data_IF_794450430431
#
_entry.id   IF_794450430431
#
_cell.length_a   1.000
_cell.length_b   1.000
_cell.length_c   1.000
_cell.angle_alpha   90.00
_cell.angle_beta   90.00
_cell.angle_gamma   90.00
#
_symmetry.space_group_name_H-M   'P 1'
#
loop_
_entity.id
_entity.type
_entity.pdbx_description
1 polymer ?
#
# COMPACT_ATOMS: atom_id res chain seq x y z
N UNK A 1 -27.03 -51.61 7.38
CA UNK A 1 -27.37 -51.14 9.00
C UNK A 1 -26.39 -51.37 9.56
N UNK A 2 -26.34 -49.85 10.39
CA UNK A 2 -25.66 -49.79 11.34
C UNK A 2 -24.59 -50.70 12.10
N UNK A 3 -23.42 -50.76 12.08
CA UNK A 3 -22.04 -50.69 12.85
C UNK A 3 -21.29 -49.19 13.23
N UNK A 4 -21.35 -47.53 13.00
CA UNK A 4 -20.44 -46.62 12.81
C UNK A 4 -20.40 -45.64 14.20
N UNK A 5 -21.08 -45.85 15.56
CA UNK A 5 -21.01 -45.44 16.38
C UNK A 5 -20.39 -45.30 17.38
N UNK A 6 -19.86 -46.52 17.90
CA UNK A 6 -19.03 -47.17 19.03
C UNK A 6 -17.83 -46.76 18.60
N UNK A 7 -16.87 -46.86 18.05
CA UNK A 7 -15.49 -46.72 17.52
C UNK A 7 -15.01 -45.30 18.16
N UNK A 8 -15.89 -44.14 17.53
CA UNK A 8 -15.30 -42.67 17.59
C UNK A 8 -16.04 -42.52 19.30
N UNK A 9 -16.05 -42.88 20.16
CA UNK A 9 -17.14 -42.86 21.28
C UNK A 9 -15.20 -43.25 22.33
N UNK A 10 -15.10 -44.42 21.95
CA UNK A 10 -13.60 -44.90 22.76
C UNK A 10 -11.98 -44.34 22.91
N UNK A 11 -12.49 -43.17 21.21
CA UNK A 11 -11.41 -42.45 20.60
C UNK A 11 -11.23 -41.22 21.63
N UNK A 12 -12.74 -40.82 21.99
CA UNK A 12 -12.88 -39.28 22.67
C UNK A 12 -12.17 -39.98 24.24
N UNK A 13 -13.18 -40.68 24.42
CA UNK A 13 -12.43 -41.29 26.15
C UNK A 13 -10.98 -41.23 26.28
N UNK A 14 -10.00 -41.96 25.48
CA UNK A 14 -8.43 -41.80 25.42
C UNK A 14 -8.35 -40.77 25.64
N UNK A 15 -8.51 -39.76 24.70
CA UNK A 15 -7.74 -38.72 25.01
C UNK A 15 -8.37 -37.39 26.21
N UNK A 16 -9.38 -38.04 26.57
CA UNK A 16 -9.33 -37.01 27.94
C UNK A 16 -8.73 -37.61 28.81
N UNK A 17 -8.51 -38.93 28.97
CA UNK A 17 -7.21 -39.68 29.74
C UNK A 17 -6.18 -39.65 30.46
N UNK A 18 -5.15 -38.86 28.56
CA UNK A 18 -4.14 -38.06 28.44
C UNK A 18 -3.88 -36.83 29.12
N UNK A 19 -5.23 -35.76 29.28
CA UNK A 19 -4.89 -34.33 29.27
C UNK A 19 -4.91 -34.36 31.03
N UNK A 20 -5.32 -35.82 31.38
CA UNK A 20 -5.99 -35.15 33.02
C UNK A 20 -4.44 -35.84 33.66
N UNK A 21 -3.61 -36.86 32.95
CA UNK A 21 -2.26 -37.12 33.24
C UNK A 21 -0.94 -36.07 33.24
N UNK A 22 -0.94 -35.06 32.81
CA UNK A 22 -0.22 -34.25 32.91
C UNK A 22 -0.43 -32.97 33.46
N UNK A 23 -1.74 -32.82 34.05
CA UNK A 23 -2.18 -31.52 35.32
C UNK A 23 -1.57 -32.37 36.73
N UNK A 24 -1.28 -33.61 36.56
CA UNK A 24 -0.81 -33.78 37.92
C UNK A 24 0.91 -34.06 37.98
N UNK A 25 1.64 -33.84 37.17
CA UNK A 25 3.25 -33.43 37.14
C UNK A 25 3.82 -32.22 37.80
N UNK A 26 2.93 -31.23 37.71
CA UNK A 26 3.47 -29.92 37.70
C UNK A 26 3.15 -29.09 38.95
N UNK A 27 2.92 -30.31 40.30
CA UNK A 27 2.33 -29.31 41.71
C UNK A 27 3.50 -29.89 42.39
N UNK A 28 4.77 -30.24 42.27
CA UNK A 28 5.76 -30.74 43.25
C UNK A 28 7.05 -30.81 43.09
N UNK A 29 7.34 -29.14 43.73
CA UNK A 29 8.97 -28.83 44.44
C UNK A 29 8.94 -27.53 44.15
N UNK A 30 8.39 -26.84 45.82
CA UNK A 30 8.19 -26.00 46.51
C UNK A 30 9.58 -25.95 47.86
N UNK A 31 10.92 -25.41 47.29
CA UNK A 31 11.92 -25.51 48.30
C UNK A 31 12.80 -24.73 48.33
N UNK A 32 12.55 -23.79 49.52
CA UNK A 32 12.90 -22.83 50.50
C UNK A 32 14.75 -22.30 50.37
N UNK A 33 15.42 -21.83 50.01
CA UNK A 33 16.68 -20.09 51.00
C UNK A 33 16.64 -19.05 50.03
N UNK A 34 17.31 -18.63 50.25
CA UNK A 34 17.26 -17.55 51.63
C UNK A 34 18.20 -16.33 51.44
N UNK A 35 17.63 -14.84 51.87
CA UNK A 35 18.90 -13.99 52.11
C UNK A 35 19.73 -13.11 51.60
N UNK A 36 19.57 -12.23 50.51
CA UNK A 36 19.99 -10.93 50.99
C UNK A 36 19.91 -10.00 50.09
N UNK A 37 19.78 -8.54 50.39
CA UNK A 37 19.68 -7.44 49.78
C UNK A 37 21.03 -6.81 49.89
N UNK A 38 21.79 -5.58 49.29
CA UNK A 38 20.42 -4.36 48.55
C UNK A 38 21.31 -3.88 46.86
N UNK A 39 20.28 -3.39 46.36
CA UNK A 39 21.17 -1.81 45.93
C UNK A 39 21.47 -2.07 44.33
N UNK A 40 20.63 -2.17 43.12
CA UNK A 40 20.88 -1.07 42.17
C UNK A 40 19.69 -1.34 41.28
N UNK A 41 19.66 0.85 41.12
CA UNK A 41 18.94 0.95 40.14
C UNK A 41 19.03 0.77 38.49
N UNK A 42 18.84 -0.17 38.16
CA UNK A 42 18.77 -0.46 36.56
C UNK A 42 17.68 -0.03 35.59
N UNK A 43 17.72 0.39 34.32
CA UNK A 43 17.09 0.64 33.52
C UNK A 43 16.08 -0.61 33.62
N UNK A 44 14.70 -0.84 33.11
CA UNK A 44 13.74 -1.32 32.63
C UNK A 44 13.67 -1.05 31.18
N UNK A 45 14.89 -1.49 30.42
CA UNK A 45 14.16 -1.84 29.10
C UNK A 45 12.92 -3.17 28.79
N UNK A 46 11.94 -2.93 28.31
CA UNK A 46 10.78 -3.53 28.27
C UNK A 46 11.22 -3.99 26.84
N UNK A 47 12.13 -5.18 26.55
CA UNK A 47 12.12 -6.17 25.44
C UNK A 47 10.84 -7.01 25.33
N UNK A 48 9.89 -7.01 24.80
CA UNK A 48 9.32 -8.23 24.44
C UNK A 48 9.84 -9.04 23.61
N UNK A 49 10.06 -9.86 23.86
CA UNK A 49 10.47 -11.04 23.31
C UNK A 49 9.50 -11.54 22.82
N UNK A 50 9.31 -11.70 21.31
CA UNK A 50 8.40 -13.12 20.73
C UNK A 50 9.16 -14.08 20.80
N UNK A 51 9.70 -14.95 21.63
CA UNK A 51 9.94 -15.87 21.58
C UNK A 51 9.22 -17.54 22.92
N UNK A 52 7.97 -17.40 21.99
CA UNK A 52 6.78 -18.17 22.40
C UNK A 52 5.42 -18.68 21.03
N UNK A 53 6.23 -18.55 19.93
CA UNK A 53 5.46 -19.29 19.14
C UNK A 53 6.22 -20.58 18.59
N UNK A 54 7.15 -21.24 18.49
CA UNK A 54 7.70 -22.16 18.05
C UNK A 54 7.84 -23.44 18.67
N UNK A 55 6.51 -23.57 19.56
CA UNK A 55 6.53 -25.01 19.97
C UNK A 55 4.71 -25.70 19.36
N UNK A 56 4.63 -24.78 18.30
CA UNK A 56 3.74 -25.80 17.49
C UNK A 56 3.92 -26.50 16.43
N UNK A 57 4.45 -27.84 16.53
CA UNK A 57 5.03 -28.71 15.77
C UNK A 57 3.35 -29.13 15.42
N UNK A 58 2.90 -28.97 14.53
CA UNK A 58 2.18 -29.32 13.60
C UNK A 58 2.14 -30.57 12.79
N UNK A 59 1.56 -31.21 12.94
CA UNK A 59 2.57 -32.77 12.87
C UNK A 59 2.84 -33.19 11.18
N UNK A 60 3.60 -33.44 10.65
CA UNK A 60 3.78 -34.05 9.44
C UNK A 60 2.74 -34.87 8.31
N UNK A 61 2.54 -34.17 7.85
CA UNK A 61 1.43 -34.20 6.85
C UNK A 61 0.81 -32.64 5.89
N UNK A 62 2.01 -32.86 4.68
CA UNK A 62 1.63 -32.16 3.64
C UNK A 62 3.22 -31.70 3.07
N UNK A 63 3.72 -33.02 2.25
CA UNK A 63 5.20 -32.92 1.54
C UNK A 63 5.28 -31.36 0.93
N UNK A 64 6.11 -30.55 1.11
CA UNK A 64 6.45 -29.32 -0.52
C UNK A 64 5.63 -28.23 -0.38
N UNK A 65 4.01 -27.90 -0.19
CA UNK A 65 3.08 -27.05 -0.22
C UNK A 65 3.69 -26.14 0.99
N UNK A 66 3.46 -26.45 1.94
CA UNK A 66 3.21 -25.71 3.14
C UNK A 66 4.18 -24.97 3.30
N UNK A 67 5.71 -25.16 3.09
CA UNK A 67 6.87 -24.42 3.22
C UNK A 67 6.63 -22.65 2.72
N UNK A 68 5.99 -23.05 1.21
CA UNK A 68 6.04 -21.83 0.44
C UNK A 68 4.74 -20.78 1.22
N UNK A 69 3.79 -21.70 1.12
CA UNK A 69 2.23 -21.31 2.13
C UNK A 69 2.83 -20.41 3.03
N UNK A 70 4.17 -20.78 4.15
CA UNK A 70 4.03 -20.33 5.07
C UNK A 70 4.93 -19.10 4.81
N UNK A 71 6.31 -19.09 4.06
CA UNK A 71 6.85 -18.00 3.48
C UNK A 71 5.85 -17.14 3.17
N UNK A 72 4.96 -16.91 2.60
CA UNK A 72 4.16 -16.44 1.68
C UNK A 72 3.29 -15.56 2.88
N UNK A 73 2.77 -16.29 3.79
CA UNK A 73 2.31 -15.90 5.18
C UNK A 73 3.22 -15.08 5.73
N UNK A 74 4.18 -15.25 5.94
CA UNK A 74 5.57 -14.69 6.69
C UNK A 74 5.79 -13.12 5.92
N UNK A 75 5.95 -13.51 4.57
CA UNK A 75 6.19 -12.17 3.49
C UNK A 75 4.90 -11.30 3.80
N UNK A 76 3.40 -11.95 4.23
CA UNK A 76 2.52 -10.87 4.34
C UNK A 76 2.40 -10.28 5.72
N UNK A 77 3.09 -11.13 6.75
CA UNK A 77 3.12 -10.82 7.92
C UNK A 77 4.08 -9.59 7.90
N UNK A 78 5.41 -9.86 7.50
CA UNK A 78 5.69 -8.87 7.38
C UNK A 78 6.18 -7.35 6.30
N UNK A 79 4.61 -7.72 5.47
CA UNK A 79 4.28 -6.57 5.02
C UNK A 79 3.44 -5.14 6.23
N UNK A 80 3.08 -6.60 7.10
CA UNK A 80 1.95 -5.74 8.05
C UNK A 80 3.33 -4.92 8.93
N UNK A 81 4.75 -5.17 8.87
CA UNK A 81 6.01 -4.15 9.56
C UNK A 81 6.19 -3.09 8.38
N UNK A 82 5.58 -3.32 7.32
CA UNK A 82 5.86 -1.87 6.57
C UNK A 82 5.20 -1.01 7.34
N UNK A 83 6.15 0.17 7.97
CA UNK A 83 5.64 1.30 8.86
C UNK A 83 4.75 2.12 7.70
N UNK A 84 3.67 2.14 7.93
CA UNK A 84 2.81 3.02 7.01
C UNK A 84 2.70 4.42 7.41
N UNK A 85 3.63 5.51 7.54
CA UNK A 85 3.12 6.83 8.40
C UNK A 85 2.14 7.50 7.71
N UNK A 86 1.56 7.99 8.93
CA UNK A 86 0.10 8.69 8.64
C UNK A 86 0.24 9.82 8.04
N UNK A 87 1.01 10.31 7.31
CA UNK A 87 1.65 11.84 6.61
C UNK A 87 0.72 12.06 5.27
N UNK A 88 0.20 11.79 4.91
CA UNK A 88 -1.00 11.59 3.41
C UNK A 88 -2.14 12.01 3.95
N UNK A 89 -3.11 11.87 2.87
CA UNK A 89 -4.09 12.54 2.65
C UNK A 89 -4.92 11.20 2.53
N UNK A 90 -6.24 11.29 2.83
CA UNK A 90 -6.80 9.70 2.43
C UNK A 90 -6.80 9.23 1.34
N UNK A 91 -7.08 9.82 -0.05
CA UNK A 91 -6.72 9.75 -1.07
C UNK A 91 -5.53 8.84 -1.75
N UNK A 92 -4.42 9.95 -1.26
CA UNK A 92 -3.33 8.86 -1.63
C UNK A 92 -2.88 7.91 -0.60
N UNK A 93 -3.89 7.73 0.68
CA UNK A 93 -3.50 6.56 1.65
C UNK A 93 -4.25 5.71 0.78
N UNK A 94 -5.14 5.80 -0.02
CA UNK A 94 -6.21 4.90 -0.72
C UNK A 94 -5.67 4.19 -1.59
N UNK A 95 -4.66 5.21 -2.54
CA UNK A 95 -3.40 4.58 -3.52
C UNK A 95 -2.27 3.78 -3.08
N UNK A 96 -2.08 4.21 -1.73
CA UNK A 96 -0.66 3.72 -0.99
C UNK A 96 -0.85 2.15 -0.84
N UNK A 97 -1.50 2.56 0.28
CA UNK A 97 -1.87 1.17 1.49
C UNK A 97 -2.51 0.08 1.16
N UNK A 98 -4.32 0.89 -0.03
CA UNK A 98 -5.15 -0.24 -0.27
C UNK A 98 -4.65 -1.12 -1.39
N UNK A 99 -3.75 -0.36 -2.54
CA UNK A 99 -3.75 -0.85 -3.92
C UNK A 99 -2.71 -2.08 -3.25
N UNK A 100 -1.73 -1.67 -2.55
CA UNK A 100 -0.39 -2.58 -2.56
C UNK A 100 -0.94 -3.41 -1.38
N UNK A 101 -1.68 -3.73 -0.48
CA UNK A 101 -2.64 -4.33 0.46
C UNK A 101 -3.11 -5.75 -0.70
N UNK A 102 -3.90 -5.27 -1.80
CA UNK A 102 -4.73 -6.10 -2.41
C UNK A 102 -3.93 -6.66 -3.67
N UNK A 103 -3.06 -5.84 -3.99
CA UNK A 103 -1.63 -6.49 -5.39
C UNK A 103 -1.53 -7.57 -4.80
N UNK A 104 -0.72 -7.39 -3.54
CA UNK A 104 0.10 -8.60 -2.70
C UNK A 104 -1.05 -9.60 -2.50
N UNK A 105 -2.32 -9.26 -2.20
CA UNK A 105 -3.29 -10.53 -1.77
C UNK A 105 -3.54 -11.25 -3.16
N UNK A 106 -3.83 -10.47 -4.06
CA UNK A 106 -3.55 -11.43 -5.70
C UNK A 106 -2.34 -11.85 -6.30
N UNK A 107 -1.37 -11.26 -5.75
CA UNK A 107 -0.32 -12.21 -6.18
C UNK A 107 -0.15 -13.24 -5.21
N UNK A 108 -0.54 -13.69 -4.07
CA UNK A 108 -0.12 -14.63 -3.30
C UNK A 108 -1.56 -15.92 -3.84
N UNK A 109 -2.63 -15.38 -4.05
CA UNK A 109 -3.71 -16.45 -4.37
C UNK A 109 -3.61 -16.60 -5.70
N UNK A 110 -2.87 -16.18 -6.94
CA UNK A 110 -2.50 -16.37 -8.17
C UNK A 110 -1.19 -17.34 -8.21
N UNK A 111 -0.18 -16.73 -7.05
CA UNK A 111 0.85 -17.78 -6.82
C UNK A 111 0.34 -18.95 -6.31
N UNK A 112 -0.24 -19.31 -5.55
CA UNK A 112 -0.84 -20.84 -4.95
C UNK A 112 -1.14 -21.53 -5.63
N UNK A 113 -2.30 -20.69 -6.77
CA UNK A 113 -2.92 -21.68 -7.65
C UNK A 113 -2.04 -22.20 -8.99
N UNK A 114 -0.83 -21.30 -9.00
CA UNK A 114 -0.08 -21.63 -10.23
C UNK A 114 1.37 -23.01 -9.52
N UNK A 115 1.36 -22.49 -8.47
CA UNK A 115 2.64 -23.41 -7.69
C UNK A 115 2.26 -24.68 -6.79
N UNK A 116 0.98 -24.54 -6.23
CA UNK A 116 0.50 -25.60 -5.42
C UNK A 116 -1.04 -26.40 -6.03
N UNK A 117 -1.54 -25.72 -6.71
CA UNK A 117 -2.27 -26.57 -7.42
C UNK A 117 -2.28 -27.25 -9.03
N UNK A 118 -2.84 -27.64 -9.55
CA UNK A 118 -3.12 -28.62 -11.12
C UNK A 118 -3.35 -26.80 -12.00
N UNK A 119 -2.11 -26.00 -12.73
CA UNK A 119 -2.52 -24.67 -13.39
C UNK A 119 -3.22 -25.33 -14.60
N UNK A 120 -2.79 -26.64 -15.40
CA UNK A 120 -3.42 -26.59 -16.61
C UNK A 120 -3.41 -28.66 -16.31
N UNK A 121 -4.48 -29.06 -17.04
CA UNK A 121 -5.08 -29.94 -17.27
C UNK A 121 -5.48 -30.46 -18.72
N UNK A 122 -4.42 -31.57 -19.22
CA UNK A 122 -4.65 -31.93 -20.62
C UNK A 122 -5.34 -32.73 -21.16
N UNK A 123 -6.68 -32.96 -21.98
CA UNK A 123 -7.06 -33.66 -22.36
C UNK A 123 -6.33 -35.36 -22.91
N UNK A 124 -5.24 -35.91 -22.75
CA UNK A 124 -4.45 -36.76 -23.43
C UNK A 124 -5.83 -38.41 -24.03
N UNK A 125 -4.91 -39.08 -25.46
CA UNK A 125 -5.86 -40.17 -25.78
C UNK A 125 -5.61 -41.09 -24.94
N UNK A 126 -6.69 -41.98 -25.04
CA UNK A 126 -6.56 -42.85 -24.55
C UNK A 126 -5.61 -44.05 -24.26
N UNK A 127 -4.31 -43.64 -25.06
CA UNK A 127 -3.25 -44.92 -25.14
C UNK A 127 -2.02 -44.10 -24.21
N UNK A 128 -2.28 -43.03 -23.72
CA UNK A 128 -1.55 -42.73 -22.89
C UNK A 128 -1.93 -43.10 -21.44
N UNK A 129 -0.21 -43.66 -20.79
CA UNK A 129 -0.63 -43.88 -19.24
C UNK A 129 -0.79 -42.59 -18.56
N UNK A 130 -0.66 -43.14 -17.09
CA UNK A 130 -0.45 -41.58 -16.37
C UNK A 130 0.31 -40.90 -15.92
N UNK A 131 1.36 -41.36 -16.54
CA UNK A 131 2.84 -40.64 -16.63
C UNK A 131 3.22 -39.87 -17.84
N UNK A 132 2.48 -40.30 -18.90
CA UNK A 132 2.26 -39.99 -20.15
C UNK A 132 1.59 -38.71 -19.67
N UNK A 133 0.56 -38.62 -19.16
CA UNK A 133 -0.54 -37.21 -18.75
C UNK A 133 0.26 -36.27 -17.69
N UNK A 134 1.01 -36.74 -16.54
CA UNK A 134 1.70 -35.69 -15.99
C UNK A 134 2.88 -35.46 -16.92
N UNK A 135 3.68 -35.82 -18.09
CA UNK A 135 4.80 -35.47 -18.72
C UNK A 135 3.85 -34.09 -19.58
N UNK A 136 2.77 -34.40 -20.13
CA UNK A 136 2.30 -33.35 -21.06
C UNK A 136 1.52 -32.18 -20.50
N UNK A 137 0.97 -32.47 -19.31
CA UNK A 137 0.39 -31.67 -18.60
C UNK A 137 1.71 -30.47 -18.17
N UNK A 138 3.25 -31.02 -17.80
CA UNK A 138 3.96 -30.18 -17.43
C UNK A 138 4.91 -29.74 -18.76
N UNK A 139 4.94 -30.51 -19.50
CA UNK A 139 5.72 -29.85 -20.72
C UNK A 139 4.60 -28.98 -22.02
N UNK A 140 3.45 -28.60 -21.70
CA UNK A 140 2.24 -28.08 -22.04
C UNK A 140 2.11 -26.45 -21.40
N UNK A 141 2.71 -26.78 -19.67
CA UNK A 141 2.89 -25.53 -18.88
C UNK A 141 4.10 -25.01 -18.85
N UNK A 142 5.16 -25.41 -19.68
CA UNK A 142 6.13 -24.60 -19.79
C UNK A 142 6.90 -24.19 -20.93
N UNK A 143 6.53 -25.05 -22.15
CA UNK A 143 6.65 -24.35 -23.73
C UNK A 143 5.18 -23.56 -24.17
N UNK A 144 4.46 -22.94 -23.07
CA UNK A 144 3.23 -22.14 -23.39
C UNK A 144 2.05 -23.23 -24.41
N UNK A 145 0.73 -22.29 -24.24
CA UNK A 145 -0.31 -22.53 -25.48
C UNK A 145 -0.68 -21.34 -26.50
N UNK A 146 -1.52 -21.99 -27.35
CA UNK A 146 -2.43 -20.94 -28.13
C UNK A 146 -3.95 -21.73 -28.15
N UNK A 147 -4.12 -20.01 -28.83
CA UNK A 147 -5.37 -20.05 -28.53
C UNK A 147 -6.06 -20.75 -29.79
N UNK A 148 -7.59 -21.45 -30.08
CA UNK A 148 -7.94 -21.20 -31.46
C UNK A 148 -9.77 -22.16 -31.57
N UNK A 149 -9.90 -20.71 -31.72
CA UNK A 149 -11.58 -20.68 -31.96
C UNK A 149 -12.25 -22.41 -32.06
N UNK A 150 -12.90 -22.99 -31.53
CA UNK A 150 -14.09 -23.93 -31.87
C UNK A 150 -14.53 -23.82 -33.59
N UNK A 151 -15.15 -22.95 -33.86
CA UNK A 151 -15.47 -22.56 -35.35
C UNK A 151 -14.30 -22.49 -36.32
N UNK A 152 -13.44 -22.52 -35.83
CA UNK A 152 -12.16 -22.66 -37.11
C UNK A 152 -11.43 -24.06 -36.78
N UNK A 153 -11.04 -24.69 -38.45
CA UNK A 153 -9.99 -25.66 -38.39
C UNK A 153 -8.77 -25.03 -38.01
N UNK A 154 -8.24 -26.41 -36.91
CA UNK A 154 -6.65 -26.55 -36.62
C UNK A 154 -5.69 -26.11 -37.86
N UNK A 155 -4.68 -24.90 -37.97
CA UNK A 155 -3.92 -24.73 -39.20
C UNK A 155 -2.74 -26.56 -39.49
N UNK A 156 -2.64 -26.83 -40.56
CA UNK A 156 -2.50 -28.49 -40.45
C UNK A 156 -0.22 -28.16 -40.70
N UNK A 157 -0.12 -26.57 -40.53
CA UNK A 157 1.63 -26.24 -40.60
C UNK A 157 2.12 -25.43 -39.02
N UNK A 158 2.86 -25.95 -38.48
CA UNK A 158 3.10 -25.54 -37.18
C UNK A 158 2.97 -23.60 -37.42
N UNK A 159 3.92 -23.05 -38.57
CA UNK A 159 4.16 -22.18 -38.83
C UNK A 159 2.96 -21.07 -39.08
N UNK A 160 1.98 -21.76 -38.85
CA UNK A 160 0.47 -21.21 -39.84
C UNK A 160 -0.34 -21.09 -38.24
N UNK A 161 0.58 -21.25 -37.00
CA UNK A 161 -0.48 -21.39 -36.04
C UNK A 161 -0.47 -20.09 -34.98
N UNK A 162 -1.25 -19.71 -34.40
CA UNK A 162 -1.59 -18.47 -33.51
C UNK A 162 -0.59 -18.57 -32.68
N UNK A 163 -0.34 -16.99 -32.46
CA UNK A 163 0.83 -16.90 -31.39
C UNK A 163 0.21 -17.44 -30.11
N UNK A 164 1.59 -17.69 -29.25
CA UNK A 164 1.38 -18.81 -28.00
C UNK A 164 1.05 -17.72 -27.14
N UNK A 165 0.46 -18.04 -26.28
CA UNK A 165 0.15 -17.44 -24.83
C UNK A 165 0.91 -17.64 -23.59
N UNK A 166 1.71 -16.65 -24.00
CA UNK A 166 3.08 -16.87 -22.26
C UNK A 166 2.47 -16.22 -21.09
N UNK A 167 1.40 -15.30 -21.18
CA UNK A 167 1.65 -13.98 -20.43
C UNK A 167 0.51 -14.75 -18.68
N UNK A 168 0.35 -15.70 -18.60
CA UNK A 168 -0.23 -16.41 -17.83
C UNK A 168 1.34 -16.96 -16.56
N UNK A 169 2.23 -17.10 -16.77
CA UNK A 169 2.90 -17.21 -15.87
C UNK A 169 3.88 -16.17 -15.05
N UNK A 170 3.57 -14.74 -16.24
CA UNK A 170 4.24 -13.73 -15.92
C UNK A 170 3.18 -12.65 -14.48
N UNK A 171 1.64 -13.36 -14.52
CA UNK A 171 1.36 -12.49 -13.59
C UNK A 171 1.57 -12.11 -12.24
N UNK A 172 1.80 -13.50 -11.22
CA UNK A 172 2.22 -12.90 -10.11
C UNK A 172 3.60 -12.03 -10.10
N UNK A 173 4.34 -11.79 -10.95
CA UNK A 173 5.64 -11.01 -11.05
C UNK A 173 4.96 -9.48 -11.40
N UNK A 174 4.19 -9.43 -12.57
CA UNK A 174 3.78 -8.25 -12.60
C UNK A 174 2.74 -7.67 -11.39
N UNK A 175 2.30 -8.44 -11.01
CA UNK A 175 1.24 -7.63 -9.93
C UNK A 175 2.00 -7.43 -8.63
N UNK A 176 3.53 -8.58 -8.29
CA UNK A 176 4.31 -7.38 -7.75
C UNK A 176 4.60 -6.46 -8.37
N UNK A 177 5.17 -6.28 -9.40
CA UNK A 177 5.82 -4.99 -9.93
C UNK A 177 4.63 -3.50 -9.79
N UNK A 178 3.78 -4.18 -10.02
CA UNK A 178 2.37 -3.02 -9.94
C UNK A 178 2.53 -2.83 -8.15
N UNK A 179 2.47 -3.26 -7.30
CA UNK A 179 2.24 -3.47 -6.15
C UNK A 179 3.12 -2.48 -5.96
N UNK A 180 5.02 -2.63 -6.10
CA UNK A 180 6.27 -2.19 -6.00
C UNK A 180 5.72 -0.40 -6.04
N UNK A 181 5.39 -0.62 -7.60
CA UNK A 181 4.97 0.79 -8.26
C UNK A 181 4.12 1.81 -7.70
N UNK A 182 3.07 1.04 -6.81
CA UNK A 182 2.08 1.51 -6.09
C UNK A 182 3.08 2.57 -4.73
N UNK A 183 4.21 2.23 -4.40
CA UNK A 183 4.73 2.35 -3.17
C UNK A 183 5.84 3.68 -3.46
N UNK A 184 6.43 3.54 -4.53
CA UNK A 184 7.07 4.61 -4.78
C UNK A 184 6.80 6.11 -4.70
N UNK A 185 5.71 6.51 -5.32
CA UNK A 185 5.41 8.25 -4.84
C UNK A 185 5.75 8.32 -3.18
N UNK A 186 5.26 7.29 -2.62
CA UNK A 186 4.97 7.69 -1.20
C UNK A 186 6.27 7.31 -0.57
N UNK A 187 7.28 6.58 -0.88
CA UNK A 187 9.24 6.69 -0.84
C UNK A 187 9.22 8.12 -0.93
N UNK A 188 9.20 8.84 -2.26
CA UNK A 188 9.69 10.07 -2.54
C UNK A 188 9.16 10.98 -1.62
N UNK A 189 7.81 10.75 -1.37
CA UNK A 189 7.37 12.23 -0.56
C UNK A 189 8.13 12.18 0.66
N UNK A 190 7.99 11.28 1.54
CA UNK A 190 9.15 11.14 2.59
C UNK A 190 10.43 11.51 2.19
N UNK A 191 11.01 11.00 1.49
CA UNK A 191 12.47 11.24 1.13
C UNK A 191 12.72 13.17 1.16
N UNK A 192 11.96 13.34 0.51
CA UNK A 192 11.72 14.74 0.16
C UNK A 192 11.36 15.93 0.94
N UNK A 193 10.30 15.32 1.89
CA UNK A 193 9.82 16.09 2.91
C UNK A 193 10.28 16.31 4.19
N UNK A 194 11.03 15.13 4.65
CA UNK A 194 12.38 15.19 5.91
C UNK A 194 13.73 16.44 5.13
N UNK A 195 13.83 16.32 3.96
CA UNK A 195 14.69 17.37 3.87
C UNK A 195 14.48 19.10 3.96
N UNK A 196 13.09 19.28 4.25
CA UNK A 196 12.60 20.38 4.53
C UNK A 196 12.82 21.10 5.83
N UNK A 197 13.15 20.06 7.12
CA UNK A 197 13.36 20.02 8.07
C UNK A 197 12.06 19.79 9.32
N UNK A 198 10.71 19.55 8.65
CA UNK A 198 9.51 18.80 8.68
C UNK A 198 9.58 17.70 8.60
N UNK A 199 9.52 16.52 9.59
CA UNK A 199 9.32 15.60 9.91
C UNK A 199 7.84 14.94 10.00
N UNK A 200 6.72 14.99 9.51
CA UNK A 200 5.78 15.25 9.44
C UNK A 200 4.71 14.05 10.08
N UNK A 201 4.98 12.90 9.41
CA UNK A 201 5.21 11.48 9.81
C UNK A 201 5.12 11.57 11.38
N UNK A 202 6.47 12.03 12.37
CA UNK A 202 6.87 11.65 13.90
C UNK A 202 5.58 12.51 14.15
N UNK A 203 5.85 14.25 14.15
CA UNK A 203 4.57 14.50 14.54
C UNK A 203 3.35 14.32 14.37
N UNK A 204 2.92 13.63 13.82
CA UNK A 204 1.53 13.21 13.71
C UNK A 204 1.33 11.71 14.93
N UNK A 205 2.29 10.85 14.72
CA UNK A 205 2.49 9.71 15.41
C UNK A 205 2.95 10.56 17.17
N UNK A 206 3.10 11.22 17.26
CA UNK A 206 3.63 12.11 18.70
C UNK A 206 2.45 12.51 19.03
N UNK A 207 1.75 13.55 18.28
CA UNK A 207 0.23 13.67 18.52
C UNK A 207 -1.32 12.27 18.67
N UNK A 208 -1.04 11.28 17.91
CA UNK A 208 -1.48 10.31 18.60
C UNK A 208 -1.59 9.89 19.95
N UNK A 209 -0.21 9.29 19.96
CA UNK A 209 0.76 8.73 21.39
C UNK A 209 -0.13 9.75 22.42
N UNK A 210 -0.41 11.16 22.31
CA UNK A 210 -0.58 12.46 23.26
C UNK A 210 -1.84 11.72 24.01
N UNK A 211 -3.01 11.20 23.17
CA UNK A 211 -4.63 11.32 23.29
C UNK A 211 -4.47 10.24 24.65
N UNK A 212 -3.78 9.28 25.00
CA UNK A 212 -3.46 8.62 26.14
C UNK A 212 -2.50 9.26 27.33
N UNK A 213 -1.81 10.46 27.36
CA UNK A 213 -1.36 10.56 28.53
C UNK A 213 -1.40 11.51 29.47
N UNK A 214 -1.20 11.85 30.59
CA UNK A 214 -1.61 12.93 31.54
C UNK A 214 -1.67 13.91 31.08
N UNK A 215 -2.76 15.33 31.47
CA UNK A 215 -2.82 16.39 30.65
C UNK A 215 -1.47 17.31 30.86
N UNK A 216 -0.73 17.00 32.16
CA UNK A 216 0.46 18.24 32.30
C UNK A 216 1.44 17.75 30.70
N UNK A 217 1.57 16.30 30.47
CA UNK A 217 2.63 15.78 29.50
C UNK A 217 2.43 16.59 28.35
N UNK A 218 0.60 16.17 28.18
CA UNK A 218 0.16 16.54 26.97
C UNK A 218 0.47 17.65 26.82
N UNK A 219 0.49 18.71 27.85
CA UNK A 219 0.62 20.48 27.41
C UNK A 219 2.21 20.85 27.17
N UNK A 220 3.30 19.93 27.55
CA UNK A 220 4.42 19.94 27.23
C UNK A 220 4.84 19.42 26.30
N UNK A 221 4.20 18.50 25.60
CA UNK A 221 4.71 18.36 24.53
C UNK A 221 3.81 18.38 23.83
N UNK A 222 2.33 19.29 23.39
CA UNK A 222 1.93 20.52 22.98
C UNK A 222 2.63 21.45 22.32
N UNK A 223 3.66 22.28 23.28
CA UNK A 223 4.21 23.27 23.21
C UNK A 223 5.65 23.12 22.82
N UNK A 224 6.23 21.79 22.79
CA UNK A 224 7.35 21.28 21.95
C UNK A 224 7.07 21.34 20.65
N UNK A 225 5.55 20.71 20.12
CA UNK A 225 5.76 20.41 18.68
C UNK A 225 5.37 21.73 18.44
N UNK A 226 4.45 22.87 18.89
CA UNK A 226 4.64 24.05 18.27
C UNK A 226 6.03 24.65 18.35
N UNK A 227 6.62 25.09 19.32
CA UNK A 227 8.42 25.11 18.90
C UNK A 227 9.24 24.86 17.83
N UNK A 228 8.83 23.33 17.47
CA UNK A 228 9.73 22.57 17.04
C UNK A 228 8.83 23.24 15.28
N UNK A 229 7.57 23.39 15.29
CA UNK A 229 6.94 23.83 14.06
C UNK A 229 7.80 25.63 13.61
N UNK A 230 7.76 26.26 14.94
CA UNK A 230 8.11 27.45 15.05
C UNK A 230 9.48 27.80 14.03
N UNK A 231 10.36 26.74 14.75
CA UNK A 231 11.81 27.00 14.39
C UNK A 231 12.12 26.06 13.11
N UNK A 232 11.29 25.54 12.84
CA UNK A 232 11.19 24.91 11.32
C UNK A 232 11.72 26.03 10.18
N UNK A 233 9.83 26.60 10.64
CA UNK A 233 9.90 27.92 9.64
C UNK A 233 10.54 29.20 10.23
N UNK A 234 11.11 29.57 11.27
CA UNK A 234 12.79 30.50 11.32
C UNK A 234 14.19 30.14 10.27
N UNK A 235 13.97 29.24 10.16
CA UNK A 235 15.37 27.82 9.67
C UNK A 235 14.79 28.70 8.18
N UNK A 236 13.58 28.07 7.72
CA UNK A 236 13.02 28.62 6.15
C UNK A 236 13.37 29.74 6.03
N UNK A 237 13.11 30.60 6.73
CA UNK A 237 13.61 32.18 6.46
C UNK A 237 14.49 32.38 6.50
N UNK A 238 15.36 32.34 7.15
CA UNK A 238 17.19 32.76 7.46
C UNK A 238 17.58 32.00 5.95
N UNK A 239 17.38 30.55 5.10
CA UNK A 239 17.67 29.87 4.30
C UNK A 239 17.63 31.90 2.62
N UNK A 240 16.71 32.33 3.20
CA UNK A 240 16.12 33.25 2.14
C UNK A 240 17.36 34.34 1.62
N UNK A 241 18.33 34.81 2.78
CA UNK A 241 19.16 35.64 2.71
C UNK A 241 20.25 35.54 1.95
N UNK A 242 20.75 34.21 1.43
CA UNK A 242 22.00 34.22 0.62
C UNK A 242 22.12 34.29 -0.92
N UNK A 243 23.53 34.94 -1.41
CA UNK A 243 23.51 35.47 -2.70
C UNK A 243 22.87 34.54 -3.98
N UNK A 244 22.63 33.58 -3.63
CA UNK A 244 22.14 32.31 -4.46
C UNK A 244 20.41 32.99 -5.02
N UNK A 245 19.78 33.83 -3.28
CA UNK A 245 18.55 34.25 -3.33
C UNK A 245 18.34 35.20 -4.31
N UNK A 246 18.98 36.20 -4.19
CA UNK A 246 19.31 37.47 -5.09
C UNK A 246 19.01 37.09 -6.67
N UNK A 247 19.68 36.07 -6.65
CA UNK A 247 19.91 35.44 -8.18
C UNK A 247 18.75 34.72 -8.78
N UNK A 248 17.67 34.47 -8.01
CA UNK A 248 16.83 33.81 -8.22
C UNK A 248 15.63 34.88 -8.35
N UNK A 249 15.67 35.78 -7.68
CA UNK A 249 15.02 36.90 -7.52
C UNK A 249 14.33 38.08 -9.24
N UNK A 250 16.23 37.81 -9.66
CA UNK A 250 16.00 38.42 -10.92
C UNK A 250 15.30 37.62 -12.10
N UNK A 251 16.14 36.00 -11.99
CA UNK A 251 15.40 35.15 -12.92
C UNK A 251 13.60 34.68 -12.60
N UNK A 252 12.79 34.93 -11.78
CA UNK A 252 11.53 34.87 -11.17
C UNK A 252 10.95 36.35 -11.77
N UNK A 253 11.83 37.29 -12.33
CA UNK A 253 11.35 38.31 -12.70
C UNK A 253 10.47 38.06 -14.52
N UNK A 254 11.27 36.75 -15.39
CA UNK A 254 11.28 36.09 -16.49
C UNK A 254 10.71 34.96 -16.40
N UNK A 255 10.72 33.96 -15.45
CA UNK A 255 10.12 32.84 -15.56
C UNK A 255 9.57 32.60 -14.17
N UNK A 256 7.86 32.71 -14.07
CA UNK A 256 7.12 32.69 -12.77
C UNK A 256 6.80 30.93 -12.25
N UNK A 257 7.64 30.22 -13.43
CA UNK A 257 8.11 28.65 -13.39
C UNK A 257 9.30 28.09 -11.91
N UNK A 258 10.07 29.38 -12.24
CA UNK A 258 11.20 29.28 -11.00
C UNK A 258 11.16 30.05 -9.48
N UNK A 259 9.53 30.27 -9.31
CA UNK A 259 9.14 30.56 -7.66
C UNK A 259 9.43 29.26 -7.01
N UNK A 260 9.80 28.50 -7.12
CA UNK A 260 10.08 27.44 -6.02
C UNK A 260 11.40 27.43 -5.21
N UNK A 261 11.23 27.96 -4.18
CA UNK A 261 12.41 27.71 -3.51
C UNK A 261 12.05 27.06 -1.77
N UNK A 262 13.00 27.03 -0.79
CA UNK A 262 12.90 26.67 0.96
C UNK A 262 12.67 28.07 1.31
N UNK A 263 13.38 29.15 0.50
CA UNK A 263 13.57 30.43 1.16
C UNK A 263 12.27 31.15 1.18
N UNK A 264 11.25 31.05 0.26
CA UNK A 264 9.87 31.75 -0.40
C UNK A 264 8.73 30.50 0.82
N UNK A 265 8.88 29.17 1.19
CA UNK A 265 8.16 28.51 2.19
C UNK A 265 7.45 28.01 1.36
N UNK A 266 7.44 27.94 -0.08
CA UNK A 266 6.58 27.15 -1.06
C UNK A 266 6.90 25.82 -1.20
N UNK A 267 8.24 25.06 -1.19
CA UNK A 267 9.09 24.39 -1.73
C UNK A 267 8.18 22.55 -0.91
N UNK A 268 7.98 22.40 -0.13
CA UNK A 268 7.04 21.55 0.88
C UNK A 268 5.84 21.46 0.17
N UNK A 269 5.14 22.51 -0.46
CA UNK A 269 3.53 22.69 -0.92
C UNK A 269 3.64 22.39 -2.75
N UNK A 270 5.33 22.55 -3.30
CA UNK A 270 5.44 22.02 -4.81
C UNK A 270 5.84 20.40 -4.56
N UNK A 271 6.61 19.92 -3.84
CA UNK A 271 6.53 18.81 -3.35
C UNK A 271 5.52 17.76 -3.34
N UNK A 272 4.77 18.40 -2.53
CA UNK A 272 3.27 17.52 -2.17
C UNK A 272 2.57 17.55 -3.52
N UNK A 273 2.54 18.72 -3.97
CA UNK A 273 1.53 18.48 -5.83
C UNK A 273 2.60 17.53 -6.46
N UNK A 274 3.12 17.71 -6.64
CA UNK A 274 4.47 16.89 -7.37
C UNK A 274 4.22 15.54 -6.83
N UNK A 275 4.15 15.16 -5.90
CA UNK A 275 3.81 13.78 -5.68
C UNK A 275 2.42 13.03 -5.72
N UNK A 276 1.18 14.01 -5.40
CA UNK A 276 0.09 13.88 -5.89
C UNK A 276 0.07 13.70 -7.50
N UNK A 277 0.84 14.59 -8.63
CA UNK A 277 1.05 14.20 -9.83
C UNK A 277 1.36 12.68 -10.42
N UNK A 278 2.57 12.36 -9.54
CA UNK A 278 3.18 10.76 -9.84
C UNK A 278 2.03 9.87 -8.91
N UNK A 279 1.34 10.30 -8.31
CA UNK A 279 -0.01 9.09 -7.79
C UNK A 279 -0.49 8.95 -9.16
N UNK A 280 -1.37 10.08 -9.70
CA UNK A 280 -2.43 9.92 -10.76
C UNK A 280 -1.36 9.47 -12.19
N UNK A 281 -0.09 9.48 -12.66
CA UNK A 281 0.47 9.06 -13.86
C UNK A 281 0.63 7.67 -13.36
N UNK A 282 1.11 7.62 -11.60
CA UNK A 282 1.60 5.90 -11.62
C UNK A 282 -0.06 5.29 -12.08
N UNK A 283 -1.44 5.41 -11.76
CA UNK A 283 -2.34 4.74 -11.52
C UNK A 283 -2.69 4.62 -13.25
N UNK A 284 -2.82 5.55 -13.89
CA UNK A 284 -2.82 5.98 -15.31
C UNK A 284 -1.55 4.75 -16.10
N UNK A 285 -0.33 4.81 -15.68
CA UNK A 285 0.63 4.26 -16.22
C UNK A 285 0.26 3.08 -16.40
N UNK A 286 -0.12 2.59 -15.07
CA UNK A 286 -0.36 0.83 -14.32
C UNK A 286 -1.70 0.48 -15.65
N UNK A 287 -2.82 0.83 -16.04
CA UNK A 287 -3.43 0.95 -16.73
C UNK A 287 -2.77 0.30 -18.38
N UNK A 288 -1.93 1.41 -18.87
CA UNK A 288 -1.08 1.07 -19.80
C UNK A 288 -0.35 -0.13 -20.04
N UNK A 289 0.39 -0.42 -18.74
CA UNK A 289 1.21 -1.66 -18.38
C UNK A 289 0.72 -2.80 -18.55
N UNK A 290 -0.51 -2.94 -18.44
CA UNK A 290 -1.58 -3.58 -18.35
C UNK A 290 -1.96 -4.12 -19.59
N UNK A 291 -2.49 -2.99 -20.33
CA UNK A 291 -2.36 -3.03 -21.98
C UNK A 291 -1.12 -3.47 -22.59
N UNK A 292 -0.19 -3.25 -22.86
CA UNK A 292 1.04 -3.51 -22.95
C UNK A 292 1.33 -5.20 -22.60
N UNK A 293 1.20 -5.39 -21.44
CA UNK A 293 1.20 -6.97 -21.02
C UNK A 293 0.48 -8.04 -21.63
N UNK A 294 -0.88 -7.34 -21.74
CA UNK A 294 -2.01 -8.42 -21.96
C UNK A 294 -1.91 -8.51 -23.57
N UNK A 295 -1.26 -7.44 -24.34
CA UNK A 295 -1.37 -7.82 -26.08
C UNK A 295 -2.84 -7.24 -26.35
N UNK A 296 -3.70 -6.70 -25.58
CA UNK A 296 -4.92 -6.33 -26.22
C UNK A 296 -5.54 -4.96 -25.53
N UNK A 297 -6.43 -4.39 -26.05
CA UNK A 297 -7.27 -3.12 -25.57
C UNK A 297 -7.82 -3.49 -24.28
N UNK A 298 -6.79 -3.59 -23.14
CA UNK A 298 -6.99 -3.62 -21.57
C UNK A 298 -7.83 -2.33 -21.36
N UNK A 299 -7.86 -1.40 -21.49
CA UNK A 299 -8.11 -0.25 -21.17
C UNK A 299 -9.74 0.11 -21.44
N UNK A 300 -10.30 -0.35 -22.66
CA UNK A 300 -11.74 -0.49 -22.54
C UNK A 300 -12.26 -1.82 -21.95
N UNK A 301 -11.58 -2.29 -21.26
CA UNK A 301 -12.60 -4.08 -20.69
C UNK A 301 -13.31 -3.84 -19.83
N UNK A 302 -13.18 -3.42 -18.97
CA UNK A 302 -14.31 -3.04 -18.03
C UNK A 302 -15.49 -2.28 -18.56
N UNK A 303 -15.15 -1.53 -19.70
CA UNK A 303 -16.58 -1.24 -20.21
C UNK A 303 -17.26 -2.15 -21.13
N UNK A 304 -16.17 -3.28 -21.77
CA UNK A 304 -16.70 -4.23 -22.61
C UNK A 304 -17.42 -5.22 -21.46
N UNK A 305 -16.70 -5.45 -20.49
CA UNK A 305 -17.45 -6.47 -19.88
C UNK A 305 -18.76 -5.62 -18.99
N UNK A 306 -18.83 -4.77 -18.70
CA UNK A 306 -19.77 -3.78 -18.21
C UNK A 306 -21.00 -3.85 -18.86
N UNK A 307 -20.90 -3.61 -20.76
CA UNK A 307 -21.91 -3.62 -21.76
C UNK A 307 -22.05 -5.36 -21.77
N UNK A 308 -21.36 -6.00 -21.53
CA UNK A 308 -21.69 -7.56 -21.49
C UNK A 308 -22.68 -7.91 -20.53
N UNK A 309 -22.51 -7.76 -19.64
CA UNK A 309 -23.38 -7.62 -18.29
C UNK A 309 -24.91 -7.42 -18.29
N UNK A 310 -25.02 -5.95 -18.72
CA UNK A 310 -25.91 -5.18 -19.08
C UNK A 310 -26.93 -5.46 -20.00
N UNK A 311 -26.47 -6.50 -21.43
CA UNK A 311 -26.91 -6.95 -22.48
C UNK A 311 -27.50 -8.56 -21.98
N UNK A 312 -26.97 -9.05 -20.84
CA UNK A 312 -27.40 -10.52 -20.61
C UNK A 312 -26.82 -11.28 -21.02
N UNK A 313 -25.93 -11.01 -22.18
CA UNK A 313 -24.44 -11.96 -23.19
C UNK A 313 -23.72 -12.65 -21.97
N UNK A 314 -23.40 -14.16 -22.30
CA UNK A 314 -22.32 -14.70 -21.40
C UNK A 314 -21.03 -13.80 -21.56
N UNK A 315 -20.53 -13.39 -20.51
CA UNK A 315 -19.74 -12.66 -20.41
C UNK A 315 -18.30 -13.46 -20.61
N UNK A 316 -18.25 -14.13 -20.31
CA UNK A 316 -17.10 -15.21 -20.17
C UNK A 316 -16.15 -16.00 -21.49
N UNK A 317 -16.78 -15.70 -22.39
CA UNK A 317 -15.87 -16.84 -23.91
C UNK A 317 -15.21 -15.08 -24.48
N UNK A 318 -13.84 -14.71 -23.39
CA UNK A 318 -13.26 -13.72 -23.77
C UNK A 318 -11.98 -14.47 -25.09
N UNK A 319 -11.30 -14.25 -25.35
CA UNK A 319 -10.24 -14.44 -26.21
C UNK A 319 -8.51 -13.97 -25.35
N UNK A 320 -9.16 -12.93 -24.37
CA UNK A 320 -8.08 -13.07 -23.76
C UNK A 320 -7.82 -13.43 -22.56
N UNK A 321 -8.68 -14.55 -21.97
CA UNK A 321 -8.67 -15.27 -20.98
C UNK A 321 -8.84 -16.96 -21.57
N UNK A 322 -8.13 -17.53 -22.26
CA UNK A 322 -9.07 -18.52 -23.08
C UNK A 322 -8.55 -19.53 -21.82
N UNK A 323 -10.31 -20.25 -21.74
CA UNK A 323 -9.90 -21.62 -20.44
C UNK A 323 -9.73 -22.44 -21.42
N UNK A 324 -9.63 -22.97 -22.56
CA UNK A 324 -9.02 -24.20 -23.63
C UNK A 324 -8.43 -23.76 -24.50
N UNK A 325 -7.27 -23.95 -24.55
CA UNK A 325 -6.02 -24.31 -25.51
C UNK A 325 -5.26 -25.29 -26.25
N UNK A 326 -4.75 -24.99 -26.99
CA UNK A 326 -4.09 -26.14 -27.50
C UNK A 326 -2.47 -26.71 -27.42
N UNK A 327 -1.95 -27.49 -27.36
CA UNK A 327 -0.59 -27.46 -26.78
C UNK A 327 0.00 -28.72 -27.68
N UNK A 328 1.11 -28.22 -28.50
CA UNK A 328 1.93 -29.03 -29.42
C UNK A 328 3.26 -29.23 -28.66
N UNK A 329 3.88 -30.76 -28.59
CA UNK A 329 4.56 -31.27 -28.02
C UNK A 329 5.57 -32.21 -29.06
N UNK A 330 6.71 -32.70 -28.59
CA UNK A 330 7.50 -33.96 -29.26
C UNK A 330 7.67 -34.53 -28.12
N UNK A 331 8.23 -35.84 -28.41
CA UNK A 331 8.57 -36.80 -27.53
C UNK A 331 9.26 -37.25 -28.64
N UNK A 332 10.36 -37.46 -28.21
CA UNK A 332 11.61 -38.89 -27.89
C UNK A 332 11.47 -39.90 -27.75
N UNK A 333 11.17 -40.76 -28.61
CA UNK A 333 10.56 -42.68 -28.36
C UNK A 333 12.61 -43.11 -28.55
N UNK A 334 12.71 -44.74 -28.34
CA UNK A 334 13.77 -44.80 -28.23
C UNK A 334 14.14 -45.12 -29.84
N UNK A 335 15.18 -44.68 -30.01
CA UNK A 335 16.08 -44.25 -31.35
C UNK A 335 15.27 -43.12 -32.01
N UNK A 336 15.88 -42.49 -32.58
CA UNK A 336 15.85 -40.99 -33.28
C UNK A 336 14.28 -40.68 -33.60
N UNK A 337 13.20 -41.69 -33.19
CA UNK A 337 11.95 -41.28 -33.67
C UNK A 337 11.08 -40.31 -32.75
N UNK A 338 11.21 -38.84 -33.62
CA UNK A 338 10.09 -37.64 -32.58
C UNK A 338 8.62 -38.24 -33.06
N UNK A 339 7.76 -38.31 -32.01
CA UNK A 339 6.46 -38.15 -32.52
C UNK A 339 5.77 -36.72 -32.05
N UNK A 340 5.26 -36.32 -32.61
CA UNK A 340 4.61 -35.24 -32.35
C UNK A 340 2.86 -35.34 -31.99
N UNK A 341 2.96 -34.41 -30.75
CA UNK A 341 1.14 -34.72 -30.58
C UNK A 341 0.88 -33.09 -30.08
N UNK A 342 -0.48 -33.27 -31.00
CA UNK A 342 -1.34 -32.19 -30.37
C UNK A 342 -2.20 -32.36 -29.40
N UNK A 343 -2.36 -31.89 -28.24
CA UNK A 343 -3.62 -31.93 -27.15
C UNK A 343 -4.25 -30.82 -26.79
N UNK A 344 -5.31 -30.99 -26.45
CA UNK A 344 -6.52 -29.80 -25.88
C UNK A 344 -5.96 -29.71 -24.38
N UNK A 345 -6.06 -28.47 -23.77
CA UNK A 345 -5.68 -28.40 -22.35
C UNK A 345 -6.48 -27.42 -21.56
N UNK A 346 -7.17 -27.87 -20.77
CA UNK A 346 -7.70 -26.74 -20.09
C UNK A 346 -6.97 -25.74 -18.99
N UNK A 347 -6.89 -24.37 -18.63
CA UNK A 347 -6.23 -23.38 -17.79
C UNK A 347 -6.97 -22.94 -16.80
N UNK A 348 -7.20 -23.91 -15.30
CA UNK A 348 -8.22 -23.13 -14.58
C UNK A 348 -7.48 -21.91 -14.37
N UNK A 349 -6.48 -21.94 -14.07
CA UNK A 349 -5.63 -20.47 -13.34
C UNK A 349 -6.34 -19.51 -14.53
N UNK A 350 -6.76 -19.43 -14.94
CA UNK A 350 -7.30 -18.22 -16.52
C UNK A 350 -8.90 -17.96 -16.24
N UNK A 351 -9.56 -19.16 -15.19
CA UNK A 351 -10.60 -18.32 -14.28
C UNK A 351 -10.44 -17.44 -13.45
N UNK A 352 -9.71 -17.59 -12.82
CA UNK A 352 -9.11 -16.84 -11.34
C UNK A 352 -8.57 -15.52 -12.01
N UNK A 353 -7.72 -15.62 -12.96
CA UNK A 353 -6.63 -14.46 -13.78
C UNK A 353 -7.70 -13.74 -14.13
N UNK A 354 -9.19 -13.93 -14.82
CA UNK A 354 -10.04 -13.39 -15.41
C UNK A 354 -10.98 -12.47 -14.20
N UNK A 355 -11.22 -12.63 -13.05
CA UNK A 355 -11.97 -12.31 -12.19
C UNK A 355 -10.91 -11.28 -11.64
N UNK A 356 -9.88 -11.65 -11.21
CA UNK A 356 -8.89 -10.57 -10.73
C UNK A 356 -8.84 -9.46 -11.43
N UNK A 357 -8.58 -9.76 -13.01
CA UNK A 357 -8.33 -8.45 -13.92
C UNK A 357 -9.23 -7.50 -13.87
N UNK A 358 -10.52 -8.32 -13.95
CA UNK A 358 -12.09 -7.50 -14.02
C UNK A 358 -12.03 -6.34 -12.60
N UNK A 359 -11.47 -6.73 -11.78
CA UNK A 359 -11.58 -6.02 -10.29
C UNK A 359 -10.48 -5.20 -10.39
N UNK A 360 -9.33 -5.74 -10.77
CA UNK A 360 -8.18 -4.45 -10.80
C UNK A 360 -8.08 -3.27 -11.75
N UNK A 361 -9.16 -3.85 -12.74
CA UNK A 361 -9.56 -2.70 -13.59
C UNK A 361 -10.45 -1.55 -13.28
N UNK A 362 -11.77 -1.96 -12.08
CA UNK A 362 -12.33 -1.34 -11.82
C UNK A 362 -11.78 -0.74 -10.56
N UNK A 363 -10.96 -0.97 -9.91
CA UNK A 363 -10.46 -0.90 -8.62
C UNK A 363 -9.12 0.58 -9.14
N UNK A 364 -8.25 0.39 -10.86
CA UNK A 364 -7.62 1.65 -10.73
C UNK A 364 -8.30 2.33 -11.30
N UNK A 365 -9.57 2.52 -12.33
CA UNK A 365 -10.21 3.23 -12.57
C UNK A 365 -11.06 4.58 -11.44
N UNK A 366 -11.49 3.51 -9.80
CA UNK A 366 -11.99 3.83 -9.02
C UNK A 366 -10.59 4.73 -8.31
N UNK A 367 -9.85 4.45 -8.24
CA UNK A 367 -8.50 5.16 -7.47
C UNK A 367 -7.78 6.42 -8.87
N UNK A 368 -8.11 6.29 -9.85
CA UNK A 368 -7.62 7.27 -10.71
C UNK A 368 -8.68 8.51 -10.42
N UNK A 369 -10.09 8.03 -10.60
CA UNK A 369 -11.10 9.52 -9.94
C UNK A 369 -10.56 10.17 -8.86
N UNK A 370 -10.60 9.28 -7.56
CA UNK A 370 -10.04 9.89 -6.43
C UNK A 370 -8.68 10.09 -6.03
N UNK A 371 -7.84 10.03 -6.74
CA UNK A 371 -6.46 10.67 -6.74
C UNK A 371 -6.96 11.99 -7.41
N UNK A 372 -7.53 11.80 -8.72
CA UNK A 372 -7.59 13.55 -9.33
C UNK A 372 -8.55 14.28 -8.65
N UNK A 373 -9.51 14.02 -8.17
CA UNK A 373 -10.37 14.34 -7.09
C UNK A 373 -9.32 15.21 -6.04
N UNK A 374 -8.81 14.30 -5.50
CA UNK A 374 -7.56 14.90 -4.29
C UNK A 374 -6.49 15.83 -4.73
N UNK A 375 -6.39 15.21 -5.64
CA UNK A 375 -5.27 16.34 -6.69
C UNK A 375 -5.39 18.15 -6.92
N UNK A 376 -7.24 17.86 -7.32
CA UNK A 376 -8.24 18.79 -7.15
C UNK A 376 -8.48 19.58 -6.26
N UNK A 377 -8.82 18.95 -5.44
CA UNK A 377 -8.95 19.77 -3.70
C UNK A 377 -7.68 20.09 -3.08
N UNK A 378 -6.53 19.22 -3.65
CA UNK A 378 -5.39 20.07 -2.92
C UNK A 378 -4.85 21.65 -3.74
N UNK A 379 -5.00 21.42 -4.70
CA UNK A 379 -4.81 23.00 -5.84
C UNK A 379 -5.76 23.93 -4.91
N UNK A 380 -6.96 23.44 -4.64
CA UNK A 380 -8.02 24.64 -4.35
C UNK A 380 -8.17 25.03 -3.09
N UNK A 381 -7.28 24.00 -2.16
CA UNK A 381 -7.05 24.21 -0.82
C UNK A 381 -5.90 25.27 -0.52
N UNK A 382 -4.75 24.81 -1.41
CA UNK A 382 -3.26 25.35 -1.39
C UNK A 382 -3.37 26.57 -2.03
N UNK A 383 -3.56 27.01 -3.30
CA UNK A 383 -3.21 28.10 -4.30
C UNK A 383 -4.43 29.27 -3.77
N UNK A 384 -5.88 28.79 -3.49
CA UNK A 384 -6.70 30.51 -3.06
C UNK A 384 -6.59 30.50 -2.05
N UNK A 385 -5.90 32.08 -1.67
CA UNK A 385 -5.92 32.89 -0.41
C UNK A 385 -6.92 32.87 0.68
N UNK A 386 -8.06 32.53 -0.28
CA UNK A 386 -9.63 32.54 0.35
C UNK A 386 -9.41 31.51 1.65
N UNK A 387 -9.27 30.40 0.63
CA UNK A 387 -9.36 29.47 1.46
C UNK A 387 -8.04 28.52 2.63
N UNK A 388 -7.13 28.99 2.44
CA UNK A 388 -5.59 29.23 3.45
C UNK A 388 -6.48 30.12 4.74
N UNK A 389 -7.01 31.73 4.55
CA UNK A 389 -7.19 32.80 5.84
C UNK A 389 -8.45 31.35 6.03
N UNK A 390 -9.48 31.11 5.18
CA UNK A 390 -10.78 30.30 5.83
C UNK A 390 -10.31 29.54 6.69
N UNK A 391 -8.99 28.51 6.79
CA UNK A 391 -8.61 27.55 7.52
C UNK A 391 -8.40 28.04 8.63
N UNK A 392 -7.23 28.72 8.90
CA UNK A 392 -6.61 29.42 10.07
C UNK A 392 -7.80 30.50 10.92
N UNK A 393 -8.32 30.85 10.54
CA UNK A 393 -9.90 31.77 10.32
C UNK A 393 -10.61 30.98 11.84
N UNK A 394 -10.97 29.71 10.92
CA UNK A 394 -11.91 28.65 11.21
C UNK A 394 -11.22 28.36 13.04
N UNK A 395 -9.99 27.37 12.91
CA UNK A 395 -9.47 27.52 14.37
C UNK A 395 -9.44 28.11 15.48
N UNK A 396 -8.75 29.59 14.73
CA UNK A 396 -8.66 30.69 16.06
C UNK A 396 -9.69 31.32 16.41
N UNK A 397 -10.96 31.17 15.78
CA UNK A 397 -12.31 31.24 15.95
C UNK A 397 -12.94 30.29 17.22
N UNK A 398 -12.67 28.68 16.98
CA UNK A 398 -13.36 28.07 17.52
C UNK A 398 -12.41 28.06 18.84
N UNK A 399 -11.25 28.53 18.71
CA UNK A 399 -10.54 28.52 20.33
C UNK A 399 -10.55 29.85 20.86
N UNK A 400 -11.37 30.80 20.67
CA UNK A 400 -11.82 32.15 20.94
C UNK A 400 -10.54 32.92 21.13
N UNK A 401 -10.04 32.72 20.29
CA UNK A 401 -8.58 34.14 20.04
C UNK A 401 -8.89 35.25 19.10
N UNK A 402 -9.81 34.69 18.24
CA UNK A 402 -10.40 35.89 17.78
C UNK A 402 -11.72 35.89 17.73
N UNK A 403 -12.14 37.34 18.09
CA UNK A 403 -13.62 37.31 17.69
C UNK A 403 -13.89 38.69 17.32
N UNK A 404 -15.38 38.78 16.67
CA UNK A 404 -15.68 39.95 15.67
C UNK A 404 -14.86 41.25 15.56
N UNK A 405 -14.84 41.80 17.24
CA UNK A 405 -14.55 42.60 18.13
C UNK A 405 -13.17 43.56 18.18
N UNK A 406 -12.32 41.79 18.01
CA UNK A 406 -10.83 42.09 18.45
C UNK A 406 -9.54 41.34 17.11
N UNK A 407 -10.80 41.11 15.78
CA UNK A 407 -9.95 40.82 14.63
C UNK A 407 -9.49 41.91 14.30
N UNK A 408 -7.96 41.69 14.53
CA UNK A 408 -7.05 42.75 13.55
C UNK A 408 -6.91 41.71 11.96
N UNK A 409 -7.52 42.42 10.78
CA UNK A 409 -6.53 41.81 9.33
C UNK A 409 -5.55 42.34 8.96
N UNK A 410 -4.83 43.27 9.67
CA UNK A 410 -3.63 43.26 9.26
C UNK A 410 -2.49 42.45 10.10
N UNK A 411 -3.03 42.24 11.34
CA UNK A 411 -2.14 41.04 11.98
C UNK A 411 -2.32 40.03 11.36
N UNK A 412 -3.91 39.42 11.20
CA UNK A 412 -4.12 38.10 10.59
C UNK A 412 -3.06 37.85 8.78
N UNK A 413 -3.22 38.90 8.18
CA UNK A 413 -2.47 38.55 6.82
C UNK A 413 -1.14 38.58 7.24
N UNK A 414 -0.54 39.34 8.13
CA UNK A 414 1.14 39.26 8.40
C UNK A 414 1.21 37.43 8.75
N UNK A 415 0.40 37.19 10.04
CA UNK A 415 0.54 36.15 10.49
C UNK A 415 0.37 34.74 9.40
N UNK A 416 -0.55 35.07 8.49
CA UNK A 416 -0.86 33.78 7.58
C UNK A 416 0.06 33.78 6.27
N UNK A 417 0.38 35.04 5.82
CA UNK A 417 1.36 34.96 4.30
C UNK A 417 2.78 35.32 4.50
N UNK A 418 3.28 35.80 5.90
CA UNK A 418 4.63 36.39 6.10
C UNK A 418 5.34 35.14 6.88
N UNK A 419 4.33 34.72 8.37
CA UNK A 419 4.84 33.72 9.63
C UNK A 419 4.95 32.63 8.83
N UNK A 420 3.33 31.78 8.84
CA UNK A 420 3.23 30.81 8.13
C UNK A 420 3.49 30.17 6.77
N UNK A 421 3.26 31.20 5.40
CA UNK A 421 3.55 30.67 4.40
C UNK A 421 2.96 29.83 4.10
N UNK A 422 3.19 29.32 2.64
CA UNK A 422 2.44 28.19 2.06
C UNK A 422 2.73 27.02 2.84
N UNK A 423 4.16 26.71 2.87
CA UNK A 423 4.35 25.43 3.67
C UNK A 423 4.20 24.93 5.02
N UNK A 424 3.86 26.33 5.90
CA UNK A 424 3.40 26.06 7.20
C UNK A 424 1.85 25.70 7.34
N UNK A 425 0.79 26.45 6.30
CA UNK A 425 -0.66 25.86 5.91
C UNK A 425 -0.48 24.73 5.81
N UNK A 426 0.01 24.09 5.01
CA UNK A 426 0.40 22.49 4.57
C UNK A 426 0.45 21.81 5.48
N UNK A 427 1.66 22.10 6.27
CA UNK A 427 1.84 21.01 7.47
C UNK A 427 0.24 21.16 8.61
N UNK A 428 0.28 22.41 8.76
CA UNK A 428 -0.99 22.46 9.78
C UNK A 428 -2.20 21.63 9.32
N UNK A 429 -2.41 21.96 7.84
CA UNK A 429 -3.39 20.77 7.42
C UNK A 429 -3.04 19.44 7.32
N UNK A 430 -2.01 18.96 7.03
CA UNK A 430 -1.98 17.19 7.07
C UNK A 430 -1.65 16.94 8.77
N UNK A 431 -0.96 17.91 9.45
CA UNK A 431 -1.77 17.11 10.73
C UNK A 431 -3.32 17.63 11.15
N UNK A 432 -4.17 18.36 10.18
CA UNK A 432 -5.50 18.47 10.97
C UNK A 432 -6.06 17.49 10.43
N UNK A 433 -5.72 16.93 9.05
CA UNK A 433 -6.65 15.57 8.08
C UNK A 433 -5.91 14.02 9.08
N UNK A 434 -5.22 14.57 10.02
CA UNK A 434 -4.64 13.01 10.72
C UNK A 434 -4.79 13.21 12.01
N UNK A 435 -5.19 14.22 12.26
CA UNK A 435 -5.24 14.69 13.96
C UNK A 435 -7.05 14.87 14.57
N UNK A 436 -7.18 15.23 15.47
CA UNK A 436 -8.53 15.78 16.37
C UNK A 436 -8.51 17.30 15.79
N UNK A 437 -9.77 18.01 15.59
CA UNK A 437 -9.83 18.78 15.44
C UNK A 437 -9.56 20.31 17.01
N UNK A 438 -9.77 19.47 17.90
CA UNK A 438 -9.07 20.10 19.56
C UNK A 438 -7.65 20.10 19.59
N UNK A 439 -7.10 19.24 19.22
CA UNK A 439 -5.09 18.87 19.11
C UNK A 439 -4.96 20.19 18.12
N UNK A 440 -5.47 19.91 17.03
CA UNK A 440 -4.99 20.98 15.92
C UNK A 440 -5.36 22.44 16.41
N UNK A 441 -6.47 22.45 17.03
CA UNK A 441 -7.03 23.97 17.78
C UNK A 441 -5.94 24.54 18.52
N UNK A 442 -5.35 23.53 19.45
CA UNK A 442 -4.52 23.94 20.81
C UNK A 442 -2.99 24.58 20.03
N UNK A 443 -2.47 23.57 18.90
CA UNK A 443 -1.48 23.83 18.21
C UNK A 443 -1.43 25.16 17.85
N UNK A 444 -2.61 25.75 16.89
CA UNK A 444 -2.66 26.74 16.04
C UNK A 444 -2.79 28.05 17.04
N UNK A 445 -3.58 27.74 18.41
CA UNK A 445 -3.25 28.71 19.34
C UNK A 445 -1.86 29.13 19.95
N UNK A 446 -0.99 28.04 20.20
CA UNK A 446 0.61 28.13 20.74
C UNK A 446 1.20 28.61 19.67
N UNK A 447 1.00 28.06 18.35
CA UNK A 447 1.87 28.86 17.19
C UNK A 447 0.98 30.69 17.24
N UNK A 448 -0.16 31.31 17.40
CA UNK A 448 -0.42 32.52 17.25
C UNK A 448 -0.06 32.78 18.09
N UNK A 449 0.33 32.41 19.61
CA UNK A 449 0.75 33.11 20.68
C UNK A 449 2.46 33.38 20.44
N UNK A 450 2.92 32.30 19.81
CA UNK A 450 4.55 32.21 19.51
C UNK A 450 4.87 33.88 18.40
N UNK A 451 3.91 33.97 17.67
CA UNK A 451 3.58 35.21 16.78
C UNK A 451 3.40 36.42 17.34
N UNK A 452 2.60 36.24 18.34
CA UNK A 452 2.32 37.71 19.05
C UNK A 452 3.77 38.01 19.78
N UNK A 453 4.15 37.18 20.68
CA UNK A 453 5.25 37.54 21.56
C UNK A 453 6.62 37.65 20.58
N UNK A 454 6.88 37.49 19.19
CA UNK A 454 7.98 37.48 18.81
C UNK A 454 7.29 38.94 17.76
N UNK A 455 6.67 39.52 17.71
CA UNK A 455 6.19 41.00 16.94
C UNK A 455 6.27 41.52 18.59
N UNK A 456 6.19 41.05 19.35
CA UNK A 456 5.96 42.44 20.69
C UNK A 456 7.30 42.36 21.25
N UNK A 457 8.50 41.75 21.12
CA UNK A 457 9.77 41.70 21.39
C UNK A 457 10.53 42.30 20.14
N UNK A 458 10.66 42.37 18.88
CA UNK A 458 11.42 42.45 17.66
C UNK A 458 11.13 43.87 17.15
N UNK A 459 10.02 44.57 17.92
CA UNK A 459 9.71 46.12 17.21
C UNK A 459 9.05 46.01 15.21
N UNK A 460 9.00 44.87 15.03
CA UNK A 460 8.40 44.67 13.19
C UNK A 460 9.02 44.00 12.44
N UNK A 461 9.67 43.10 12.51
CA UNK A 461 10.52 41.84 12.19
C UNK A 461 9.73 41.48 11.01
N UNK A 462 8.48 41.61 10.58
CA UNK A 462 7.14 41.14 10.16
C UNK A 462 6.63 42.71 9.45
N UNK A 463 7.56 43.36 9.41
CA UNK A 463 6.55 44.60 8.77
C UNK A 463 7.01 44.90 7.28
#
# INVERSE_FOLDING_TARGET
MNKAPRQKRAEIQRLTSISNLRTKQLSGSVGKRGHEEPDRIEHFDLELRPSKLHDLKVGEFISGGDSMVAGFLDAIAKVRQFKFHNDDDLYDRLSRRFSVVLLMLFTVVVSTKQYVGDPIACFAPAQFTGSHVEYANYICWISNTYYVPFESTLPARHDERPKHIAYYQWIPFILLLMSVLFYIPSVLWHALATKTGFDIANLVKTLHSMEQLNPDIRDRTLRYIAKHIDRALEIQREMGTGFFSQFKRVLRRYCPVFIIGRAQGNYLTFVYLFVKVLYITNVIGQLFLLNIFMGSNYHGYGIEVLRNLLSGRECCRSARFPRVTMCDFEIRTMADHIHKHTIQCVLPVNLFNEKIFIFIWFWLVIVSILSSYGFVMCIWQQILPFNREHFLKKYLKIMNRITRETFDRKLFNTFSNKYLRHDGVLVLRLIAMNTNDVVMGEIMVALWDAFKRAQDTDGGIFV
#
